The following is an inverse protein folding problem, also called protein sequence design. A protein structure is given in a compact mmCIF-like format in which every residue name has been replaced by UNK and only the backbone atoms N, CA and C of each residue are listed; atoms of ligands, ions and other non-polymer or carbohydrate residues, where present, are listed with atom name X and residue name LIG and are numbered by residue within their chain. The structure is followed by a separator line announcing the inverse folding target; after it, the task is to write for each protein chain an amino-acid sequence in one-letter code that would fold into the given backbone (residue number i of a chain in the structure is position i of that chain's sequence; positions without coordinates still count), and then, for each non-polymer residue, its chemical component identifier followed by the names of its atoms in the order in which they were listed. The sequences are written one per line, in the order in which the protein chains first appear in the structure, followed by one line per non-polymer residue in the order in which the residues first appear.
data_IF_958801358244
#
_entry.id   IF_958801358244
#
_cell.length_a   1.000
_cell.length_b   1.000
_cell.length_c   1.000
_cell.angle_alpha   90.00
_cell.angle_beta   90.00
_cell.angle_gamma   90.00
#
_symmetry.space_group_name_H-M   'P 1'
#
loop_
_entity.id
_entity.type
_entity.pdbx_description
1 polymer ?
#
# COMPACT_ATOMS: atom_id res chain seq x y z
N UNK A 1 51.43 -78.25 -15.64
CA UNK A 1 50.62 -77.24 -14.84
C UNK A 1 51.18 -77.38 -13.78
N UNK A 2 51.33 -76.15 -12.87
CA UNK A 2 51.68 -76.50 -11.83
C UNK A 2 50.73 -76.06 -10.82
N UNK A 3 51.04 -76.92 -9.93
CA UNK A 3 49.45 -76.95 -8.95
C UNK A 3 49.67 -74.97 -8.38
N UNK A 4 50.46 -74.49 -7.66
CA UNK A 4 50.27 -72.99 -7.40
C UNK A 4 49.86 -71.93 -8.54
N UNK A 5 50.23 -72.20 -9.79
CA UNK A 5 49.55 -71.67 -10.68
C UNK A 5 47.90 -72.06 -11.40
N UNK A 6 47.43 -73.08 -10.69
CA UNK A 6 46.12 -73.88 -10.86
C UNK A 6 45.58 -72.80 -10.14
N UNK A 7 45.74 -72.59 -8.83
CA UNK A 7 45.27 -71.84 -7.23
C UNK A 7 45.36 -70.54 -7.72
N UNK A 8 46.63 -69.85 -8.29
CA UNK A 8 46.63 -68.51 -8.30
C UNK A 8 45.68 -68.54 -9.79
N UNK A 9 45.17 -68.79 -11.00
CA UNK A 9 44.33 -68.79 -12.08
C UNK A 9 42.90 -69.09 -11.53
N UNK A 10 42.80 -69.44 -10.60
CA UNK A 10 41.13 -69.47 -9.82
C UNK A 10 40.82 -68.82 -8.92
N UNK A 11 41.94 -68.32 -8.67
CA UNK A 11 41.78 -66.86 -7.20
C UNK A 11 41.53 -65.88 -8.51
N UNK A 12 41.77 -65.61 -9.19
CA UNK A 12 41.46 -64.66 -10.44
C UNK A 12 40.61 -64.49 -11.11
N UNK A 13 39.75 -65.67 -11.39
CA UNK A 13 38.63 -66.25 -12.02
C UNK A 13 37.53 -65.71 -10.95
N UNK A 14 38.09 -65.89 -9.66
CA UNK A 14 36.76 -65.88 -9.20
C UNK A 14 36.32 -64.62 -8.86
N UNK A 15 37.48 -63.69 -8.71
CA UNK A 15 37.76 -62.01 -8.52
C UNK A 15 36.82 -61.35 -9.96
N UNK A 16 37.22 -61.69 -11.10
CA UNK A 16 36.77 -61.13 -12.20
C UNK A 16 35.14 -61.46 -12.59
N UNK A 17 34.63 -62.93 -12.05
CA UNK A 17 33.50 -62.94 -11.91
C UNK A 17 32.90 -62.25 -10.64
N UNK A 18 33.15 -61.90 -9.57
CA UNK A 18 32.55 -61.49 -8.78
C UNK A 18 32.82 -59.55 -9.13
N UNK A 19 33.47 -59.04 -9.75
CA UNK A 19 33.37 -57.59 -10.24
C UNK A 19 32.34 -57.60 -11.44
N UNK A 20 32.44 -58.60 -12.23
CA UNK A 20 31.65 -58.88 -13.33
C UNK A 20 30.21 -58.60 -13.14
N UNK A 21 29.83 -59.63 -12.00
CA UNK A 21 28.33 -59.57 -11.12
C UNK A 21 27.91 -58.29 -10.49
N UNK A 22 29.29 -57.15 -9.40
CA UNK A 22 28.89 -56.50 -9.13
C UNK A 22 28.38 -54.96 -10.30
N UNK A 23 29.22 -55.42 -11.47
CA UNK A 23 29.12 -54.11 -12.59
C UNK A 23 27.31 -54.58 -12.97
N UNK A 24 27.13 -55.88 -13.74
CA UNK A 24 25.38 -56.09 -13.64
C UNK A 24 24.80 -55.84 -12.89
N UNK A 25 25.11 -55.24 -11.64
CA UNK A 25 24.20 -55.23 -10.38
C UNK A 25 24.34 -53.58 -10.22
N UNK A 26 24.84 -52.90 -10.81
CA UNK A 26 25.28 -51.36 -10.80
C UNK A 26 24.29 -50.99 -12.33
N UNK A 27 24.32 -52.22 -13.41
CA UNK A 27 23.99 -51.72 -14.72
C UNK A 27 22.00 -51.81 -14.34
N UNK A 28 21.84 -52.50 -13.49
CA UNK A 28 20.48 -52.75 -13.19
C UNK A 28 19.62 -51.25 -12.34
N UNK A 29 20.54 -51.44 -11.94
CA UNK A 29 20.05 -49.59 -10.79
C UNK A 29 20.18 -48.94 -11.53
N UNK A 30 20.97 -48.72 -11.99
CA UNK A 30 21.18 -47.15 -13.62
C UNK A 30 19.86 -47.40 -14.13
N UNK A 31 19.76 -48.61 -14.97
CA UNK A 31 18.38 -48.62 -15.60
C UNK A 31 17.18 -48.46 -15.03
N UNK A 32 17.02 -49.14 -13.62
CA UNK A 32 15.83 -48.97 -12.84
C UNK A 32 15.51 -47.08 -12.42
N UNK A 33 16.74 -46.60 -12.54
CA UNK A 33 16.69 -45.29 -12.05
C UNK A 33 16.30 -44.67 -13.35
N UNK A 34 16.62 -44.86 -14.05
CA UNK A 34 16.35 -43.74 -15.72
C UNK A 34 15.02 -44.15 -16.10
N UNK A 35 14.52 -45.52 -14.97
CA UNK A 35 13.38 -46.05 -15.91
C UNK A 35 12.30 -45.51 -15.17
N UNK A 36 12.76 -45.13 -13.81
CA UNK A 36 12.03 -44.56 -12.55
C UNK A 36 12.07 -43.23 -12.75
N UNK A 37 12.73 -42.09 -13.40
CA UNK A 37 12.87 -40.83 -13.47
C UNK A 37 11.64 -41.02 -14.78
N UNK A 38 11.84 -41.62 -16.19
CA UNK A 38 10.63 -41.76 -16.88
C UNK A 38 9.26 -42.07 -16.22
N UNK A 39 8.86 -42.94 -15.25
CA UNK A 39 8.07 -43.29 -14.55
C UNK A 39 7.26 -41.86 -13.47
N UNK A 40 8.22 -40.96 -12.82
CA UNK A 40 8.56 -39.86 -12.53
C UNK A 40 7.66 -38.98 -13.57
N UNK A 41 8.05 -38.31 -14.74
CA UNK A 41 7.89 -37.56 -15.70
C UNK A 41 6.63 -37.96 -16.20
N UNK A 42 6.03 -39.31 -16.37
CA UNK A 42 5.01 -39.68 -17.19
C UNK A 42 3.85 -39.59 -16.08
N UNK A 43 4.13 -40.10 -14.56
CA UNK A 43 3.03 -39.77 -13.39
C UNK A 43 2.96 -38.60 -13.09
N UNK A 44 4.03 -37.48 -12.87
CA UNK A 44 3.69 -35.89 -13.34
C UNK A 44 2.86 -36.33 -14.70
N UNK A 45 1.56 -36.66 -14.85
CA UNK A 45 0.88 -35.65 -15.92
C UNK A 45 1.75 -34.68 -15.97
N UNK A 46 2.29 -34.08 -16.82
CA UNK A 46 2.27 -32.59 -17.45
C UNK A 46 0.72 -32.49 -17.69
N UNK A 47 0.12 -31.97 -16.65
CA UNK A 47 -0.97 -30.75 -16.47
C UNK A 47 -1.04 -30.34 -18.06
N UNK A 48 -1.18 -30.67 -18.93
CA UNK A 48 -1.12 -30.35 -20.57
C UNK A 48 -2.52 -29.41 -20.45
N UNK A 49 -3.51 -29.10 -19.14
CA UNK A 49 -3.59 -27.53 -18.81
C UNK A 49 -2.25 -27.03 -19.50
N UNK A 50 -2.52 -26.15 -20.60
CA UNK A 50 -1.26 -24.83 -20.59
C UNK A 50 -1.39 -24.37 -19.22
N UNK A 51 -0.60 -24.04 -18.74
CA UNK A 51 -0.29 -23.26 -17.26
C UNK A 51 -1.49 -22.07 -17.57
N UNK A 52 -2.70 -22.79 -17.02
CA UNK A 52 -3.78 -21.66 -16.26
C UNK A 52 -3.41 -20.95 -15.74
N UNK A 53 -2.56 -19.86 -16.35
CA UNK A 53 -1.91 -18.64 -16.03
C UNK A 53 -2.47 -18.54 -15.33
N UNK A 54 -2.66 -18.45 -13.94
CA UNK A 54 -2.86 -17.54 -12.20
C UNK A 54 -3.24 -16.47 -13.51
N UNK A 55 -4.39 -15.80 -13.22
CA UNK A 55 -4.07 -14.48 -14.03
C UNK A 55 -3.42 -13.90 -13.61
N UNK A 56 -2.83 -12.98 -14.26
CA UNK A 56 -1.83 -12.16 -13.64
C UNK A 56 -2.85 -11.06 -13.07
N UNK A 57 -2.91 -11.44 -11.54
CA UNK A 57 -3.32 -10.41 -10.66
C UNK A 57 -2.49 -8.99 -10.40
N UNK A 58 -1.50 -8.64 -11.27
CA UNK A 58 -0.70 -7.87 -11.24
C UNK A 58 -1.52 -6.66 -12.29
N UNK A 59 -1.52 -5.49 -12.18
CA UNK A 59 -2.33 -4.86 -12.28
C UNK A 59 -0.84 -4.19 -14.00
N UNK A 60 -1.43 -4.35 -14.67
CA UNK A 60 -0.82 -4.01 -16.46
C UNK A 60 -0.75 -2.45 -16.30
N UNK A 61 0.56 -2.08 -17.40
CA UNK A 61 0.64 -0.81 -17.74
C UNK A 61 -0.24 -0.36 -18.60
N UNK A 62 -1.01 -1.51 -19.54
CA UNK A 62 -2.36 -0.57 -20.04
C UNK A 62 -3.58 -0.18 -19.05
N UNK A 63 -3.49 -1.35 -18.29
CA UNK A 63 -4.66 -0.86 -17.17
C UNK A 63 -3.88 0.48 -16.33
N UNK A 64 -2.98 0.42 -16.00
CA UNK A 64 -2.67 2.19 -15.04
C UNK A 64 -3.14 3.30 -16.31
N UNK A 65 -2.84 3.30 -17.68
CA UNK A 65 -2.64 4.14 -18.67
C UNK A 65 -4.59 5.00 -18.60
N UNK A 66 -5.00 3.59 -19.13
CA UNK A 66 -6.03 3.97 -19.43
C UNK A 66 -7.00 4.37 -18.19
N UNK A 67 -6.80 3.80 -16.70
CA UNK A 67 -7.53 4.50 -15.61
C UNK A 67 -6.67 5.58 -15.12
N UNK A 68 -5.63 6.32 -15.74
CA UNK A 68 -5.14 7.64 -15.62
C UNK A 68 -5.32 8.67 -16.61
N UNK A 69 -5.52 7.95 -17.84
CA UNK A 69 -6.77 9.30 -18.40
C UNK A 69 -8.03 9.04 -18.25
N UNK A 70 -8.84 8.10 -17.18
CA UNK A 70 -9.84 8.55 -16.80
C UNK A 70 -9.91 8.74 -15.39
N UNK A 71 -8.25 9.37 -14.89
CA UNK A 71 -8.45 9.60 -13.33
C UNK A 71 -9.45 11.05 -13.15
N UNK A 72 -9.50 11.38 -12.08
CA UNK A 72 -9.91 12.78 -11.28
C UNK A 72 -9.07 13.46 -11.36
N UNK A 73 -7.56 13.06 -11.58
CA UNK A 73 -6.60 13.99 -12.05
C UNK A 73 -6.39 14.80 -13.10
N UNK A 74 -6.81 13.76 -14.39
CA UNK A 74 -7.05 13.82 -15.45
C UNK A 74 -8.03 14.85 -16.18
N UNK A 75 -9.25 14.67 -14.78
CA UNK A 75 -10.10 15.63 -15.24
C UNK A 75 -10.32 17.08 -14.71
N UNK A 76 -9.31 16.79 -13.38
CA UNK A 76 -9.10 18.44 -12.77
C UNK A 76 -8.09 19.43 -13.45
N UNK A 77 -7.10 18.18 -14.26
CA UNK A 77 -6.00 18.96 -15.46
C UNK A 77 -7.14 19.57 -16.59
N UNK A 78 -8.13 18.64 -17.33
CA UNK A 78 -8.58 18.96 -18.73
C UNK A 78 -9.30 20.39 -18.26
N UNK A 79 -10.30 20.32 -17.12
CA UNK A 79 -11.07 21.87 -16.71
C UNK A 79 -9.98 22.83 -16.12
N UNK A 80 -8.47 22.55 -16.22
CA UNK A 80 -7.79 23.34 -16.14
C UNK A 80 -7.05 23.95 -17.57
N UNK A 81 -7.70 23.63 -18.64
CA UNK A 81 -7.14 23.94 -19.62
C UNK A 81 -5.74 23.13 -19.93
N UNK A 82 -5.52 22.11 -19.37
CA UNK A 82 -4.37 21.25 -19.44
C UNK A 82 -4.47 20.63 -20.44
N UNK A 83 -3.44 20.07 -21.61
CA UNK A 83 -3.36 18.75 -21.96
C UNK A 83 -2.91 17.89 -21.16
N UNK A 84 -3.68 16.62 -21.35
CA UNK A 84 -2.64 15.58 -20.14
C UNK A 84 -3.32 13.97 -20.85
N UNK A 85 -2.46 13.50 -21.27
CA UNK A 85 -2.78 11.71 -22.12
C UNK A 85 -1.31 11.36 -21.24
N UNK A 86 -1.61 9.81 -21.12
CA UNK A 86 -0.61 8.99 -20.74
C UNK A 86 -1.13 7.83 -21.77
N UNK A 87 0.18 7.41 -22.07
CA UNK A 87 0.07 5.90 -23.33
C UNK A 87 1.32 4.97 -23.10
N UNK A 88 0.75 3.44 -23.25
CA UNK A 88 1.93 2.43 -23.27
C UNK A 88 2.82 2.76 -24.60
N UNK A 89 4.24 2.90 -24.29
CA UNK A 89 5.29 2.29 -25.62
C UNK A 89 6.29 1.30 -25.13
N UNK A 90 5.93 0.37 -25.57
CA UNK A 90 6.78 -0.84 -24.92
C UNK A 90 6.79 -1.50 -23.73
N UNK A 91 7.88 -1.33 -22.82
CA UNK A 91 7.91 -1.45 -21.38
C UNK A 91 7.75 -0.19 -20.69
N UNK A 92 7.22 1.30 -21.30
CA UNK A 92 7.65 2.14 -20.56
C UNK A 92 5.94 2.84 -20.86
N UNK A 93 5.70 3.62 -19.33
CA UNK A 93 4.27 4.48 -19.63
C UNK A 93 4.77 6.20 -19.87
N UNK A 94 4.43 6.45 -21.40
CA UNK A 94 4.69 7.60 -21.90
C UNK A 94 3.65 8.87 -20.86
N UNK A 95 3.77 9.53 -20.04
CA UNK A 95 2.87 10.87 -19.81
C UNK A 95 3.24 12.23 -20.44
N UNK A 96 2.29 12.72 -21.15
CA UNK A 96 2.40 14.01 -21.57
C UNK A 96 1.61 14.93 -21.22
N UNK A 97 1.95 16.10 -20.67
CA UNK A 97 1.22 17.42 -19.71
C UNK A 97 2.02 18.09 -20.19
N UNK A 98 0.76 19.57 -20.62
CA UNK A 98 1.27 20.94 -20.99
C UNK A 98 0.50 21.96 -20.37
N UNK A 99 0.63 22.92 -19.92
CA UNK A 99 -0.12 23.71 -19.42
C UNK A 99 1.00 25.37 -20.41
N UNK A 100 0.25 26.13 -20.72
CA UNK A 100 0.75 26.92 -21.29
C UNK A 100 2.08 26.60 -22.11
N UNK A 101 2.84 27.40 -21.71
CA UNK A 101 4.70 27.08 -21.88
C UNK A 101 5.23 25.85 -21.42
N UNK A 102 4.94 25.59 -20.29
CA UNK A 102 4.72 24.47 -19.43
C UNK A 102 5.08 23.19 -20.45
N UNK A 103 5.92 22.33 -20.32
CA UNK A 103 5.87 21.17 -21.04
C UNK A 103 6.25 20.15 -20.31
N UNK A 104 6.29 18.96 -20.08
CA UNK A 104 6.65 17.64 -19.38
C UNK A 104 6.20 16.73 -19.71
N UNK A 105 6.87 16.09 -20.33
CA UNK A 105 6.95 14.48 -21.24
C UNK A 105 7.83 13.45 -19.72
N UNK A 106 6.99 12.77 -19.01
CA UNK A 106 7.34 11.58 -18.20
C UNK A 106 7.90 10.47 -19.12
N UNK A 107 8.80 9.44 -19.02
CA UNK A 107 8.87 8.72 -19.20
C UNK A 107 9.17 7.45 -18.63
N UNK A 108 8.13 7.07 -18.13
CA UNK A 108 8.24 6.22 -16.80
C UNK A 108 8.49 4.70 -17.18
N UNK A 109 9.86 4.10 -16.86
CA UNK A 109 10.04 2.81 -16.96
C UNK A 109 9.90 1.76 -15.95
N UNK A 110 9.74 0.74 -16.76
CA UNK A 110 9.08 -0.45 -15.71
C UNK A 110 11.02 -1.06 -15.39
N UNK A 111 11.02 -1.29 -13.89
CA UNK A 111 12.30 -2.15 -13.37
C UNK A 111 11.68 -3.08 -12.46
N UNK A 112 11.78 -4.21 -13.37
CA UNK A 112 10.87 -5.60 -13.41
C UNK A 112 9.31 -5.34 -12.76
N UNK A 113 9.09 -5.25 -11.55
CA UNK A 113 7.68 -5.36 -10.80
C UNK A 113 7.41 -3.42 -10.45
N UNK A 114 8.22 -2.24 -10.77
CA UNK A 114 8.30 -1.14 -9.97
C UNK A 114 8.26 -0.28 -11.36
N UNK A 115 7.42 0.94 -10.90
CA UNK A 115 7.83 2.18 -12.47
C UNK A 115 8.58 3.02 -11.54
N UNK A 116 9.09 3.44 -12.47
CA UNK A 116 10.28 4.45 -12.12
C UNK A 116 9.69 5.88 -12.60
N UNK A 117 9.84 6.74 -11.49
CA UNK A 117 9.25 8.76 -11.82
C UNK A 117 10.58 9.03 -11.61
N UNK A 118 10.76 9.89 -12.18
CA UNK A 118 12.35 11.01 -12.26
C UNK A 118 11.74 12.76 -12.25
N UNK A 119 12.24 12.78 -10.84
CA UNK A 119 11.65 14.28 -10.49
C UNK A 119 12.57 15.26 -10.51
N UNK A 120 12.75 16.51 -10.42
CA UNK A 120 13.69 17.49 -10.31
C UNK A 120 13.00 18.37 -10.07
N UNK A 121 13.44 19.84 -9.97
CA UNK A 121 13.03 21.32 -9.58
C UNK A 121 11.85 21.57 -10.39
N UNK A 122 12.23 21.42 -11.73
CA UNK A 122 11.30 21.77 -12.43
C UNK A 122 10.18 21.15 -13.23
N UNK A 123 10.12 20.07 -12.26
CA UNK A 123 8.89 19.17 -13.02
C UNK A 123 8.03 18.59 -11.37
N UNK A 124 8.82 18.55 -10.69
CA UNK A 124 8.54 18.25 -9.00
C UNK A 124 6.82 17.97 -8.63
N UNK A 125 6.55 19.08 -9.14
CA UNK A 125 4.88 19.15 -8.53
C UNK A 125 4.05 18.20 -9.45
N UNK A 126 4.06 18.11 -10.48
CA UNK A 126 3.70 17.67 -11.77
C UNK A 126 4.22 16.30 -11.37
N UNK A 127 5.08 15.98 -11.47
CA UNK A 127 5.57 14.38 -11.28
C UNK A 127 5.00 13.82 -10.11
N UNK A 128 4.92 14.49 -9.07
CA UNK A 128 4.55 13.72 -7.86
C UNK A 128 2.68 13.68 -7.51
N UNK A 129 1.93 14.85 -8.10
CA UNK A 129 0.74 14.87 -8.81
C UNK A 129 0.35 13.14 -9.59
N UNK A 130 1.42 12.91 -10.45
CA UNK A 130 0.96 11.64 -11.31
C UNK A 130 1.53 11.04 -10.49
N UNK A 131 2.38 10.51 -10.37
CA UNK A 131 3.39 9.06 -8.88
C UNK A 131 2.03 8.59 -8.31
N UNK A 132 1.06 9.22 -7.64
CA UNK A 132 0.34 9.54 -6.58
C UNK A 132 -0.92 9.32 -6.96
N UNK A 133 -0.92 9.65 -8.12
CA UNK A 133 -2.24 9.05 -8.78
C UNK A 133 -2.11 7.66 -9.28
N UNK A 134 -1.44 7.39 -9.93
CA UNK A 134 -0.55 6.32 -10.26
C UNK A 134 -0.95 5.11 -9.30
N UNK A 135 -0.27 5.31 -8.09
CA UNK A 135 -0.38 4.59 -6.88
C UNK A 135 -1.63 4.21 -6.28
N UNK A 136 -2.26 5.26 -6.65
CA UNK A 136 -4.10 5.44 -6.35
C UNK A 136 -4.95 3.91 -6.88
N UNK A 137 -4.38 4.42 -8.47
CA UNK A 137 -4.80 3.25 -9.21
C UNK A 137 -4.79 2.08 -8.96
N UNK A 138 -3.04 1.96 -8.72
CA UNK A 138 -2.73 0.52 -8.35
C UNK A 138 -3.29 0.09 -6.75
N UNK A 139 -3.40 1.06 -5.63
CA UNK A 139 -3.44 0.43 -4.58
C UNK A 139 -5.66 0.48 -4.67
N UNK A 140 -6.23 1.03 -5.50
CA UNK A 140 -7.36 0.62 -5.87
C UNK A 140 -7.77 -0.66 -6.67
N UNK A 141 -6.82 -0.92 -8.01
CA UNK A 141 -6.55 -2.26 -8.20
C UNK A 141 -6.62 -3.65 -7.15
N UNK A 142 -5.94 -3.43 -6.48
CA UNK A 142 -5.44 -4.46 -5.06
C UNK A 142 -6.75 -4.47 -4.36
N UNK A 143 -8.54 -3.73 -4.43
CA UNK A 143 -9.05 -3.90 -3.75
C UNK A 143 -9.06 -3.07 -2.63
N UNK A 144 -7.80 -1.90 -2.09
CA UNK A 144 -8.55 -0.88 -1.19
C UNK A 144 -9.44 -0.07 -1.56
N UNK A 145 -10.31 0.32 -0.54
CA UNK A 145 -11.07 2.01 -1.13
C UNK A 145 -10.20 3.30 -1.84
N UNK A 146 -11.08 3.40 -2.42
CA UNK A 146 -10.56 4.99 -2.72
C UNK A 146 -9.62 6.28 -1.52
N UNK A 147 -10.87 6.34 -0.71
CA UNK A 147 -10.71 7.42 0.13
C UNK A 147 -9.37 6.73 0.98
N UNK A 148 -9.30 5.69 1.56
CA UNK A 148 -8.24 5.09 2.13
C UNK A 148 -7.16 5.13 1.52
N UNK A 149 -7.00 4.85 -0.02
CA UNK A 149 -5.56 5.10 -0.52
C UNK A 149 -5.54 6.70 -0.69
N UNK A 150 -5.88 7.39 -0.98
CA UNK A 150 -5.91 8.81 -1.11
C UNK A 150 -5.79 9.48 0.39
N UNK A 151 -6.00 9.36 0.99
CA UNK A 151 -5.84 9.63 2.74
C UNK A 151 -4.39 8.97 2.77
N UNK A 152 -4.08 7.77 2.50
CA UNK A 152 -2.72 7.50 2.66
C UNK A 152 -1.49 7.93 2.42
N UNK A 153 -1.96 8.26 0.79
CA UNK A 153 -0.91 8.87 -0.31
C UNK A 153 -0.80 10.25 -0.02
N UNK A 154 -1.54 11.05 0.64
CA UNK A 154 -1.75 12.50 1.34
C UNK A 154 -0.80 12.99 1.96
N UNK A 155 -0.20 11.90 2.71
CA UNK A 155 0.66 11.99 3.70
C UNK A 155 1.92 11.44 3.02
N UNK A 156 2.57 10.82 2.15
CA UNK A 156 3.73 10.18 1.61
C UNK A 156 4.28 11.15 1.05
N UNK A 157 5.78 10.79 1.45
CA UNK A 157 6.93 12.01 0.64
C UNK A 157 8.46 11.31 1.03
N UNK A 158 9.32 11.77 0.41
CA UNK A 158 10.94 11.80 0.75
C UNK A 158 11.03 11.29 2.42
N UNK A 159 10.49 12.06 3.39
CA UNK A 159 11.01 11.67 4.30
C UNK A 159 9.67 10.65 5.39
N UNK A 160 8.95 10.70 4.85
CA UNK A 160 7.76 9.79 5.12
C UNK A 160 7.49 8.53 4.17
N UNK A 161 8.12 7.63 3.81
CA UNK A 161 7.94 6.81 2.64
C UNK A 161 7.03 5.58 3.09
N UNK A 162 6.71 4.77 1.87
CA UNK A 162 5.65 3.98 2.33
C UNK A 162 6.13 2.46 1.56
N UNK A 163 5.03 1.00 2.36
CA UNK A 163 5.71 -0.08 1.84
C UNK A 163 4.97 -0.27 0.27
N UNK A 164 5.38 -0.21 -0.84
CA UNK A 164 4.99 -0.10 -1.96
C UNK A 164 5.60 1.01 -2.83
N UNK A 165 5.73 2.61 -2.24
CA UNK A 165 6.65 3.26 -2.88
C UNK A 165 8.06 3.63 -2.22
N UNK A 166 8.70 3.82 -2.75
CA UNK A 166 10.39 4.03 -2.25
C UNK A 166 11.18 5.39 -3.03
N UNK A 167 11.69 6.34 -2.45
CA UNK A 167 12.34 7.18 -2.89
C UNK A 167 14.31 7.27 -2.79
N UNK A 168 15.02 7.28 -3.64
CA UNK A 168 16.09 7.58 -4.08
C UNK A 168 16.53 8.82 -4.70
N UNK A 169 17.30 9.38 -3.64
CA UNK A 169 18.21 10.69 -4.37
C UNK A 169 19.37 10.20 -5.37
N UNK A 170 18.98 10.59 -6.36
CA UNK A 170 20.36 10.66 -7.05
C UNK A 170 20.48 12.19 -8.17
N UNK A 171 21.48 12.33 -7.48
CA UNK A 171 22.39 13.48 -8.25
C UNK A 171 21.71 15.04 -7.88
N UNK A 172 21.12 15.64 -8.92
CA UNK A 172 19.79 16.87 -8.81
C UNK A 172 18.15 16.36 -8.71
N UNK A 173 18.00 14.79 -9.17
CA UNK A 173 16.84 14.30 -8.59
C UNK A 173 16.67 12.98 -7.88
N UNK A 174 15.35 13.04 -7.63
CA UNK A 174 14.77 12.13 -7.01
C UNK A 174 13.84 11.25 -7.34
N UNK A 175 14.54 10.22 -7.64
CA UNK A 175 13.41 9.10 -8.30
C UNK A 175 12.68 8.18 -7.45
N UNK A 176 11.50 8.10 -7.93
CA UNK A 176 10.04 7.52 -7.01
C UNK A 176 9.72 6.27 -7.96
N UNK A 177 10.06 4.80 -6.98
CA UNK A 177 9.43 3.82 -7.74
C UNK A 177 8.56 3.44 -6.68
N UNK A 178 7.40 2.92 -7.67
CA UNK A 178 5.67 2.74 -7.12
C UNK A 178 5.63 0.89 -7.81
N UNK A 179 5.36 0.15 -6.70
CA UNK A 179 5.15 -1.25 -6.94
C UNK A 179 4.25 -1.39 -8.16
N UNK A 180 3.91 -2.09 -8.57
CA UNK A 180 2.87 -2.58 -9.43
C UNK A 180 2.53 -4.22 -9.25
N UNK A 181 3.21 -5.32 -8.88
CA UNK A 181 3.21 -6.10 -7.97
C UNK A 181 2.30 -7.10 -6.90
N UNK A 182 2.36 -5.16 -5.88
CA UNK A 182 1.14 -5.49 -4.68
C UNK A 182 0.62 -3.94 -4.69
N UNK A 183 -0.42 -3.69 -4.01
CA UNK A 183 -0.75 -2.65 -3.08
C UNK A 183 0.65 -2.04 -2.31
N UNK A 184 -0.01 -0.41 -2.14
CA UNK A 184 0.62 -0.07 -1.15
C UNK A 184 0.11 -0.05 0.29
N UNK A 185 0.87 -0.53 1.52
CA UNK A 185 0.48 -0.93 3.02
C UNK A 185 -0.87 0.73 3.42
N UNK A 186 -2.17 0.77 2.86
CA UNK A 186 -3.18 1.14 3.64
C UNK A 186 -2.95 0.61 4.76
N UNK A 187 -3.15 2.65 5.88
CA UNK A 187 -3.69 2.45 6.80
C UNK A 187 -5.22 2.07 6.87
N UNK A 188 -5.75 0.92 7.09
CA UNK A 188 -7.04 0.64 7.23
C UNK A 188 -7.57 1.79 8.43
N UNK A 189 -8.40 2.77 8.11
CA UNK A 189 -9.51 3.60 8.52
C UNK A 189 -10.38 2.82 9.13
N UNK A 190 -10.15 2.52 10.57
CA UNK A 190 -11.80 2.06 11.10
C UNK A 190 -12.75 3.00 11.40
N UNK A 191 -14.21 2.22 11.07
CA UNK A 191 -15.12 3.24 11.64
C UNK A 191 -15.88 2.76 11.96
N UNK A 192 -16.03 3.68 13.16
CA UNK A 192 -16.65 3.56 14.35
C UNK A 192 -18.27 4.17 14.19
N UNK A 193 -19.47 3.28 14.19
CA UNK A 193 -21.13 3.83 14.33
C UNK A 193 -21.39 3.89 15.64
N UNK A 194 -20.96 4.40 16.62
CA UNK A 194 -20.84 4.60 17.92
C UNK A 194 -19.80 5.75 18.20
N UNK A 195 -20.43 5.67 19.59
CA UNK A 195 -19.04 7.02 20.35
C UNK A 195 -17.88 6.24 20.68
N UNK A 196 -16.70 6.50 20.60
CA UNK A 196 -15.85 5.17 20.94
C UNK A 196 -14.27 5.96 20.98
N UNK A 197 -14.33 5.43 22.58
CA UNK A 197 -12.93 5.98 23.29
C UNK A 197 -11.93 4.98 22.00
N UNK A 198 -10.69 6.55 22.14
CA UNK A 198 -9.64 6.15 21.14
C UNK A 198 -8.77 6.75 21.75
N UNK A 199 -7.24 5.91 22.09
CA UNK A 199 -5.97 6.59 22.30
C UNK A 199 -5.57 7.73 21.93
N UNK A 200 -4.64 8.38 22.18
CA UNK A 200 -4.11 10.02 21.94
C UNK A 200 -3.59 9.83 20.49
N UNK A 201 -2.99 8.49 19.95
CA UNK A 201 -2.17 8.49 19.26
C UNK A 201 -2.72 7.48 17.86
N UNK A 202 -4.29 7.41 18.19
CA UNK A 202 -5.38 6.55 16.97
C UNK A 202 -6.12 7.99 16.64
N UNK A 203 -5.40 8.84 15.61
CA UNK A 203 -6.44 9.37 15.15
C UNK A 203 -7.17 9.21 13.56
N UNK A 204 -6.78 8.45 13.22
CA UNK A 204 -6.89 7.28 12.04
C UNK A 204 -8.24 7.19 11.89
N UNK A 205 -9.11 7.43 12.10
CA UNK A 205 -10.74 6.49 11.83
C UNK A 205 -11.83 7.89 11.79
N UNK A 206 -12.96 7.05 11.37
CA UNK A 206 -14.43 8.06 10.87
C UNK A 206 -15.20 7.26 12.21
N UNK A 207 -15.54 8.40 12.35
CA UNK A 207 -16.77 8.22 13.27
C UNK A 207 -18.60 9.02 12.63
N UNK A 208 -19.45 7.75 12.10
CA UNK A 208 -20.64 7.87 12.13
C UNK A 208 -21.40 8.09 12.75
N UNK A 209 -22.09 9.07 13.11
CA UNK A 209 -22.95 9.36 14.25
C UNK A 209 -24.72 9.69 13.17
N UNK A 210 -25.40 8.85 13.30
CA UNK A 210 -26.42 9.67 12.47
C UNK A 210 -26.38 9.82 11.17
N UNK A 211 -26.86 11.12 10.85
CA UNK A 211 -26.73 12.02 9.50
C UNK A 211 -24.89 12.65 9.63
N UNK A 212 -24.63 12.32 10.60
CA UNK A 212 -23.04 12.94 10.52
C UNK A 212 -21.76 12.06 10.33
N UNK A 213 -20.65 12.68 10.11
CA UNK A 213 -19.50 12.18 9.35
C UNK A 213 -18.38 12.88 9.77
N UNK A 214 -17.78 12.31 10.99
CA UNK A 214 -16.22 12.70 11.39
C UNK A 214 -15.26 12.59 11.04
N UNK A 215 -14.43 13.12 10.26
CA UNK A 215 -13.13 12.00 9.84
C UNK A 215 -11.67 13.42 9.73
N UNK A 216 -10.53 12.96 9.43
CA UNK A 216 -9.10 13.62 8.91
C UNK A 216 -9.48 14.22 10.59
N UNK A 217 -8.79 13.67 11.66
CA UNK A 217 -8.92 13.44 13.13
C UNK A 217 -7.55 14.07 13.31
N UNK A 218 -7.20 15.17 14.09
CA UNK A 218 -6.13 15.55 14.31
C UNK A 218 -5.76 16.06 15.44
N UNK A 219 -4.72 15.89 16.35
CA UNK A 219 -4.08 15.64 17.60
C UNK A 219 -2.55 16.59 17.83
N UNK A 220 -2.93 18.13 18.28
CA UNK A 220 -1.40 18.86 18.20
C UNK A 220 -1.38 18.66 19.67
N UNK A 221 -0.05 18.69 20.07
CA UNK A 221 0.08 18.72 21.90
C UNK A 221 1.25 19.76 21.86
N UNK A 222 1.03 20.93 22.92
CA UNK A 222 2.18 21.69 22.88
C UNK A 222 2.26 21.55 24.32
N UNK A 223 3.34 22.34 25.25
CA UNK A 223 3.65 21.94 26.63
C UNK A 223 2.53 22.47 27.47
N UNK A 224 1.69 23.66 26.83
CA UNK A 224 0.33 24.24 27.71
C UNK A 224 -1.28 23.83 26.97
N UNK A 225 -1.17 23.49 26.01
CA UNK A 225 -2.21 23.47 25.17
C UNK A 225 -2.35 22.26 24.22
N UNK A 226 -3.28 21.16 24.02
CA UNK A 226 -3.90 20.28 23.73
C UNK A 226 -5.22 20.47 22.85
N UNK A 227 -4.76 20.36 21.11
CA UNK A 227 -5.82 20.88 20.14
C UNK A 227 -6.09 19.46 19.34
N UNK A 228 -7.38 19.48 19.44
CA UNK A 228 -8.56 18.17 18.39
C UNK A 228 -8.84 19.08 17.25
N UNK A 229 -8.27 19.03 16.08
CA UNK A 229 -8.85 19.41 14.48
C UNK A 229 -10.29 17.99 13.88
N UNK A 230 -10.83 18.62 13.19
CA UNK A 230 -11.10 17.06 12.48
C UNK A 230 -12.09 17.92 11.48
N UNK A 231 -12.45 17.45 10.74
CA UNK A 231 -13.42 17.83 9.65
C UNK A 231 -15.40 16.97 9.88
N UNK A 232 -16.02 17.85 9.94
CA UNK A 232 -17.50 17.14 10.10
C UNK A 232 -18.33 17.56 8.65
N UNK A 233 -18.83 16.49 8.07
CA UNK A 233 -20.15 16.34 7.23
C UNK A 233 -21.33 16.27 7.90
N UNK A 234 -22.86 16.51 7.24
CA UNK A 234 -23.72 16.34 7.71
C UNK A 234 -24.65 15.95 6.40
N UNK A 235 -25.49 15.11 6.57
CA UNK A 235 -26.75 15.25 5.58
C UNK A 235 -28.33 15.61 6.09
N UNK A 236 -28.22 16.40 7.33
CA UNK A 236 -29.09 16.51 8.31
C UNK A 236 -29.75 17.94 7.55
N UNK A 237 -31.03 18.37 7.78
CA UNK A 237 -31.36 19.51 7.76
C UNK A 237 -31.16 20.55 8.45
N UNK A 238 -30.91 20.42 10.04
CA UNK A 238 -30.62 21.13 10.98
C UNK A 238 -28.81 21.07 11.22
N UNK A 239 -28.46 22.67 10.96
CA UNK A 239 -26.90 22.85 10.88
C UNK A 239 -26.41 23.14 12.59
N UNK A 240 -27.37 23.22 13.21
CA UNK A 240 -27.19 23.43 14.62
C UNK A 240 -26.21 22.05 15.46
N UNK A 241 -25.45 22.32 16.09
CA UNK A 241 -24.74 20.82 16.65
C UNK A 241 -23.66 21.54 17.55
N UNK A 242 -23.24 20.48 18.29
CA UNK A 242 -21.80 21.12 18.94
C UNK A 242 -21.05 19.53 18.99
N UNK A 243 -19.91 19.37 18.55
CA UNK A 243 -18.81 18.66 18.70
C UNK A 243 -18.54 18.54 19.70
N UNK A 244 -18.06 17.30 20.73
CA UNK A 244 -18.06 17.22 22.20
C UNK A 244 -16.89 16.36 22.05
N UNK A 245 -15.92 16.60 22.50
CA UNK A 245 -14.37 16.01 22.51
C UNK A 245 -14.24 15.82 24.34
N UNK A 246 -14.12 14.51 24.61
CA UNK A 246 -13.90 14.06 26.04
C UNK A 246 -12.35 14.15 26.34
N UNK A 247 -11.96 14.12 27.20
CA UNK A 247 -10.85 13.30 28.02
C UNK A 247 -10.61 12.39 29.06
N UNK A 248 -9.93 10.95 29.20
CA UNK A 248 -9.94 10.30 29.94
C UNK A 248 -9.04 9.84 30.68
N UNK A 249 -8.83 9.91 31.50
CA UNK A 249 -7.82 9.37 32.33
C UNK A 249 -7.65 7.72 32.48
N UNK A 250 -6.71 7.46 33.99
CA UNK A 250 -6.98 5.42 34.33
C UNK A 250 -8.13 5.50 34.34
N UNK A 251 -8.38 3.89 33.88
CA UNK A 251 -9.87 3.35 34.77
C UNK A 251 -10.85 3.98 33.46
N UNK A 252 -11.01 4.69 32.34
CA UNK A 252 -11.77 5.14 31.65
C UNK A 252 -12.16 6.53 32.41
N UNK A 253 -11.56 7.27 33.54
CA UNK A 253 -12.02 8.46 34.07
C UNK A 253 -12.55 9.41 33.16
N UNK A 254 -13.82 10.17 33.28
CA UNK A 254 -13.74 11.69 32.28
C UNK A 254 -13.20 12.25 33.29
N UNK A 255 -11.65 13.12 32.76
CA UNK A 255 -10.79 14.22 33.02
C UNK A 255 -12.00 15.88 32.73
N UNK A 256 -12.43 15.90 31.75
CA UNK A 256 -12.88 17.22 31.19
C UNK A 256 -13.13 16.88 30.12
N UNK A 257 -14.18 17.86 29.29
CA UNK A 257 -14.52 17.83 28.04
C UNK A 257 -15.48 19.07 27.77
N UNK A 258 -14.60 19.68 26.48
CA UNK A 258 -14.59 20.79 25.47
C UNK A 258 -15.84 20.95 24.45
N UNK A 259 -16.34 21.80 23.91
CA UNK A 259 -17.67 21.91 22.87
C UNK A 259 -17.02 22.56 21.83
N UNK A 260 -17.08 22.50 20.70
CA UNK A 260 -17.13 23.54 19.32
C UNK A 260 -18.67 23.48 19.15
N UNK A 261 -19.15 24.49 19.09
CA UNK A 261 -20.29 24.63 18.69
C UNK A 261 -20.64 25.35 16.89
N UNK A 262 -21.39 24.68 16.36
CA UNK A 262 -21.86 25.19 14.75
C UNK A 262 -23.41 25.75 14.93
N UNK A 263 -23.50 27.09 14.97
CA UNK A 263 -24.52 27.72 15.03
C UNK A 263 -24.93 28.64 13.43
N UNK A 264 -25.78 29.78 13.70
CA UNK A 264 -26.14 30.22 12.83
C UNK A 264 -25.04 31.71 12.56
N UNK A 265 -24.22 31.55 13.09
CA UNK A 265 -22.77 32.68 12.99
C UNK A 265 -21.71 31.68 12.46
N UNK A 266 -21.81 30.79 13.17
CA UNK A 266 -20.43 29.65 12.91
C UNK A 266 -21.22 28.31 12.15
N UNK A 267 -21.89 28.74 10.36
CA UNK A 267 -22.81 27.45 9.68
C UNK A 267 -21.71 26.12 9.50
N UNK A 268 -22.44 25.29 9.98
CA UNK A 268 -21.76 23.79 9.29
C UNK A 268 -22.23 24.05 7.91
N UNK A 269 -21.51 23.92 6.82
CA UNK A 269 -21.58 23.86 5.28
C UNK A 269 -21.35 22.22 4.94
N UNK A 270 -20.87 21.92 3.41
CA UNK A 270 -21.48 20.21 3.37
C UNK A 270 -19.90 19.87 4.38
N UNK A 271 -18.62 20.65 3.96
CA UNK A 271 -17.66 20.32 4.76
C UNK A 271 -17.39 21.19 6.00
N UNK A 272 -17.22 20.91 7.00
CA UNK A 272 -16.23 22.28 8.00
C UNK A 272 -15.32 21.67 8.86
N UNK A 273 -13.83 22.32 9.32
CA UNK A 273 -13.03 21.89 10.44
C UNK A 273 -13.98 22.40 11.44
N UNK A 274 -14.09 21.46 12.65
CA UNK A 274 -14.09 21.82 14.21
C UNK A 274 -12.63 22.03 14.49
N UNK A 275 -12.28 22.83 15.61
CA UNK A 275 -11.59 22.86 16.75
C UNK A 275 -11.73 23.28 18.18
N UNK A 276 -10.85 21.96 19.29
CA UNK A 276 -11.78 21.83 20.61
C UNK A 276 -10.15 21.91 21.11
N UNK A 277 -9.98 22.99 21.79
CA UNK A 277 -8.67 23.29 22.80
C UNK A 277 -8.76 22.88 24.19
N UNK A 278 -8.08 22.42 24.43
CA UNK A 278 -7.87 22.48 26.08
C UNK A 278 -6.55 22.70 26.68
N UNK A 279 -6.85 24.02 28.08
CA UNK A 279 -5.30 24.48 28.06
C UNK A 279 -4.77 23.10 29.56
N UNK A 280 -3.54 22.55 29.47
CA UNK A 280 -2.81 22.13 30.23
C UNK A 280 -2.46 22.78 31.54
N UNK A 281 -2.49 22.35 32.55
CA UNK A 281 -2.24 23.05 33.90
C UNK A 281 -1.74 21.79 34.81
N UNK A 282 -1.25 22.16 36.18
CA UNK A 282 -0.63 21.41 37.07
C UNK A 282 -1.89 19.91 37.51
N UNK A 283 -3.15 20.35 37.12
CA UNK A 283 -4.35 19.47 37.34
C UNK A 283 -4.57 18.41 36.16
N UNK A 284 -4.55 18.98 35.25
CA UNK A 284 -4.40 18.53 33.84
C UNK A 284 -3.39 18.40 33.13
N UNK A 285 -2.80 17.50 32.97
CA UNK A 285 -1.27 17.37 32.46
C UNK A 285 -1.40 15.99 31.24
N UNK A 286 -0.50 16.15 30.30
CA UNK A 286 -0.78 15.05 29.46
C UNK A 286 -0.53 13.86 29.74
N UNK A 287 0.58 13.47 30.18
CA UNK A 287 0.69 11.88 31.20
C UNK A 287 -0.45 11.92 32.03
N UNK A 288 -1.43 12.26 32.56
CA UNK A 288 -2.36 12.22 32.96
C UNK A 288 -3.90 11.60 31.59
N UNK A 289 -3.65 12.20 30.51
CA UNK A 289 -4.62 11.92 29.27
C UNK A 289 -4.18 10.44 28.58
N UNK A 290 -5.11 9.94 28.82
CA UNK A 290 -4.80 8.14 28.30
C UNK A 290 -5.84 8.40 27.37
N UNK A 291 -6.50 8.75 27.01
CA UNK A 291 -7.99 8.53 25.77
C UNK A 291 -8.95 9.34 25.95
N UNK A 292 -9.07 9.52 24.58
CA UNK A 292 -10.28 10.89 24.40
C UNK A 292 -11.55 9.75 23.34
N UNK A 293 -12.80 10.86 23.37
CA UNK A 293 -14.02 10.10 22.36
C UNK A 293 -14.60 12.02 21.98
N UNK A 294 -15.05 11.71 20.64
CA UNK A 294 -15.94 12.71 20.21
C UNK A 294 -17.12 12.19 20.12
N UNK A 295 -18.16 13.21 20.39
CA UNK A 295 -19.27 12.88 20.15
C UNK A 295 -20.46 14.24 19.64
N UNK A 296 -21.35 14.32 19.50
CA UNK A 296 -22.28 15.11 18.68
C UNK A 296 -24.11 15.58 19.54
N UNK A 297 -23.89 16.29 19.85
CA UNK A 297 -24.80 16.88 20.49
C UNK A 297 -25.73 17.48 19.93
N UNK A 298 -27.64 17.43 19.73
CA UNK A 298 -28.28 18.37 19.01
C UNK A 298 -28.60 18.96 19.69
#
# INVERSE_FOLDING_TARGET
MNEQEMIMNEKIRKREKLDTILAYILLVFLIGAILFILYLKFIKREDTTTPVEKPNNNITLNDISNSLNNSTLANRYLNDNVTFSSKVNGTSLVIDYKKDDKIVNLNVNTMGTELEFTMNEDNRLVTEDIYKEVANIICVYYKNTEDACRSTLSKVDENNPINGIRYVTSDNNILVYVNTAKSIDIENIDTYTEVTKTELSKTNYELKLDTETINNIKITNADTLITFTGNVTTTSESKNMSIVVTLYGDNDTKLTEEKYEFNDTNKLEENKEFKVEFTLNDTLNLDSIKAYSISIEK
#
